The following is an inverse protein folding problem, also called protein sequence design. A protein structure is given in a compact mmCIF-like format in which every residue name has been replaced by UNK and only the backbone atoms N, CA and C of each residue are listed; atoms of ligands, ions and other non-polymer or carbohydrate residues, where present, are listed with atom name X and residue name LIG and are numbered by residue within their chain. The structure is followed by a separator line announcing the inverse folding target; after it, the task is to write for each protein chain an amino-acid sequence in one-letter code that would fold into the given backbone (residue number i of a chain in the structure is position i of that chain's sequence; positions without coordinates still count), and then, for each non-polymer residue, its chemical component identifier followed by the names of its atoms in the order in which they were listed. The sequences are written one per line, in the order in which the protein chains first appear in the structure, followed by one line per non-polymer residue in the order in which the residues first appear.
data_IF_179123580207
#
_entry.id   IF_179123580207
#
_cell.length_a   1.000
_cell.length_b   1.000
_cell.length_c   1.000
_cell.angle_alpha   90.00
_cell.angle_beta   90.00
_cell.angle_gamma   90.00
#
_symmetry.space_group_name_H-M   'P 1'
#
loop_
_entity.id
_entity.type
_entity.pdbx_description
1 polymer ?
#
# COMPACT_ATOMS: atom_id res chain seq x y z
N UNK A 1 -5.95 -43.09 -39.53
CA UNK A 1 -6.69 -42.56 -38.66
C UNK A 1 -7.03 -40.91 -38.86
N UNK A 2 -8.04 -40.68 -38.89
CA UNK A 2 -8.32 -39.33 -39.31
C UNK A 2 -8.28 -38.53 -37.92
N UNK A 3 -7.87 -37.72 -37.52
CA UNK A 3 -8.18 -36.94 -36.27
C UNK A 3 -8.60 -35.41 -36.62
N UNK A 4 -10.01 -35.57 -36.15
CA UNK A 4 -10.85 -34.41 -36.43
C UNK A 4 -10.02 -33.06 -35.42
N UNK A 5 -10.13 -31.87 -36.89
CA UNK A 5 -9.61 -30.46 -35.99
C UNK A 5 -10.96 -30.12 -35.32
N UNK A 6 -10.97 -28.90 -34.41
CA UNK A 6 -12.06 -28.36 -33.90
C UNK A 6 -12.66 -27.87 -34.82
N UNK A 7 -14.29 -27.93 -35.11
CA UNK A 7 -15.17 -26.52 -35.85
C UNK A 7 -15.08 -25.41 -35.11
N UNK A 8 -15.83 -24.52 -36.28
CA UNK A 8 -15.85 -23.30 -35.78
C UNK A 8 -16.75 -23.04 -34.25
N UNK A 9 -18.11 -23.63 -34.40
CA UNK A 9 -18.59 -23.95 -33.48
C UNK A 9 -17.92 -23.99 -31.98
N UNK A 10 -17.11 -25.17 -31.84
CA UNK A 10 -16.36 -25.76 -30.52
C UNK A 10 -15.60 -24.50 -30.34
N UNK A 11 -14.88 -23.65 -31.10
CA UNK A 11 -13.91 -22.95 -30.66
C UNK A 11 -14.89 -21.93 -30.02
N UNK A 12 -15.90 -21.44 -30.66
CA UNK A 12 -16.55 -20.40 -30.10
C UNK A 12 -17.70 -20.67 -28.56
N UNK A 13 -17.80 -21.89 -28.77
CA UNK A 13 -18.09 -22.48 -27.28
C UNK A 13 -16.76 -21.87 -26.22
N UNK A 14 -15.15 -22.56 -26.63
CA UNK A 14 -14.42 -22.62 -25.40
C UNK A 14 -14.38 -21.03 -25.13
N UNK A 15 -14.35 -20.10 -26.49
CA UNK A 15 -13.94 -18.70 -25.78
C UNK A 15 -15.33 -17.91 -25.22
N UNK A 16 -16.76 -18.56 -24.95
CA UNK A 16 -17.41 -18.07 -24.36
C UNK A 16 -17.19 -18.78 -22.89
N UNK A 17 -16.85 -19.84 -22.49
CA UNK A 17 -16.78 -20.41 -21.40
C UNK A 17 -15.21 -19.63 -20.99
N UNK A 18 -14.22 -19.33 -21.30
CA UNK A 18 -13.40 -18.66 -21.06
C UNK A 18 -13.28 -16.97 -20.91
N UNK A 19 -14.59 -16.55 -21.29
CA UNK A 19 -14.99 -14.75 -21.05
C UNK A 19 -15.65 -15.14 -19.94
N UNK A 20 -16.59 -15.99 -19.49
CA UNK A 20 -17.54 -16.06 -18.41
C UNK A 20 -16.61 -16.23 -16.99
N UNK A 21 -15.44 -17.43 -17.61
CA UNK A 21 -14.74 -17.38 -16.28
C UNK A 21 -14.01 -16.44 -16.01
N UNK A 22 -13.53 -15.38 -16.71
CA UNK A 22 -12.52 -14.18 -16.80
C UNK A 22 -13.24 -13.09 -16.36
N UNK A 23 -14.50 -13.14 -16.54
CA UNK A 23 -15.61 -12.41 -15.55
C UNK A 23 -16.14 -12.63 -14.21
N UNK A 24 -15.85 -13.50 -13.95
CA UNK A 24 -16.19 -14.45 -12.33
C UNK A 24 -14.60 -13.69 -11.73
N UNK A 25 -13.69 -13.85 -11.97
CA UNK A 25 -12.40 -13.62 -11.98
C UNK A 25 -12.46 -12.34 -11.40
N UNK A 26 -12.12 -11.39 -12.53
CA UNK A 26 -11.77 -9.99 -12.38
C UNK A 26 -12.24 -9.53 -11.29
N UNK A 27 -13.44 -9.48 -10.71
CA UNK A 27 -14.32 -8.70 -9.48
C UNK A 27 -13.24 -8.66 -8.49
N UNK A 28 -12.35 -9.63 -8.45
CA UNK A 28 -12.07 -10.61 -7.03
C UNK A 28 -10.71 -9.87 -7.13
N UNK A 29 -9.53 -9.22 -7.96
CA UNK A 29 -8.52 -8.61 -7.90
C UNK A 29 -8.62 -7.14 -7.09
N UNK A 30 -8.99 -6.28 -6.87
CA UNK A 30 -9.68 -5.39 -6.32
C UNK A 30 -8.84 -5.13 -5.12
N UNK A 31 -9.54 -5.98 -3.83
CA UNK A 31 -8.67 -6.34 -2.54
C UNK A 31 -7.26 -6.68 -2.78
N UNK A 32 -6.79 -7.44 -3.82
CA UNK A 32 -5.54 -7.63 -4.00
C UNK A 32 -4.98 -6.30 -4.04
N UNK A 33 -5.17 -5.83 -5.55
CA UNK A 33 -4.41 -4.39 -5.32
C UNK A 33 -4.31 -3.58 -4.07
N UNK A 34 -5.43 -3.34 -3.73
CA UNK A 34 -4.96 -2.60 -2.39
C UNK A 34 -4.21 -2.82 -1.12
N UNK A 35 -4.44 -4.85 -1.00
CA UNK A 35 -3.13 -5.29 0.00
C UNK A 35 -1.77 -4.97 -0.47
N UNK A 36 -2.19 -5.06 -1.75
CA UNK A 36 -0.65 -4.90 -2.33
C UNK A 36 0.20 -3.21 -2.40
N UNK A 37 -1.14 -2.13 -2.53
CA UNK A 37 -0.37 -0.79 -2.15
C UNK A 37 -0.38 -0.62 -0.57
N UNK A 38 -1.25 -1.53 0.43
CA UNK A 38 -1.11 -0.94 1.65
C UNK A 38 0.60 -1.27 2.01
N UNK A 39 1.33 -2.66 0.96
CA UNK A 39 2.69 -3.15 1.89
C UNK A 39 3.63 -2.23 1.12
N UNK A 40 2.94 -1.05 0.41
CA UNK A 40 4.31 -0.06 0.36
C UNK A 40 4.50 1.33 1.66
N UNK A 41 3.37 1.65 1.73
CA UNK A 41 2.79 2.02 3.48
C UNK A 41 3.81 1.36 4.90
N UNK A 42 3.25 -0.12 4.73
CA UNK A 42 3.69 -0.47 5.67
C UNK A 42 5.60 -0.70 5.89
N UNK A 43 5.97 -0.44 4.45
CA UNK A 43 7.99 -0.37 4.17
C UNK A 43 8.42 0.67 4.88
N UNK A 44 6.87 1.77 4.26
CA UNK A 44 7.74 2.95 4.23
C UNK A 44 7.32 3.43 5.36
N UNK A 45 6.52 3.27 6.48
CA UNK A 45 6.60 3.38 8.02
C UNK A 45 7.48 2.75 8.88
N UNK A 46 7.85 1.18 8.44
CA UNK A 46 8.86 0.71 9.27
C UNK A 46 10.55 1.09 8.53
N UNK A 47 10.79 2.27 7.59
CA UNK A 47 11.65 2.88 7.61
C UNK A 47 11.86 4.25 8.26
N UNK A 48 10.87 4.84 8.98
CA UNK A 48 10.60 5.56 9.51
C UNK A 48 10.65 4.91 10.83
N UNK A 49 10.53 4.08 11.41
CA UNK A 49 10.63 3.46 12.72
C UNK A 49 11.97 3.48 12.64
N UNK A 50 12.78 2.77 11.89
CA UNK A 50 14.33 2.74 11.69
C UNK A 50 15.02 3.85 11.78
N UNK A 51 14.68 5.05 11.59
CA UNK A 51 15.28 6.36 11.36
C UNK A 51 15.04 6.95 12.93
N UNK A 52 13.81 6.33 12.90
CA UNK A 52 13.21 7.41 13.96
C UNK A 52 13.99 6.76 15.70
N UNK A 53 14.12 5.55 15.43
CA UNK A 53 15.11 4.42 16.36
C UNK A 53 16.39 5.27 16.55
N UNK A 54 16.87 5.08 15.37
CA UNK A 54 18.27 5.97 15.55
C UNK A 54 18.77 7.00 15.61
N UNK A 55 18.01 7.77 15.90
CA UNK A 55 18.21 9.29 16.05
C UNK A 55 17.69 9.17 17.34
N UNK A 56 16.90 8.57 18.04
CA UNK A 56 16.53 8.39 19.76
C UNK A 56 17.88 8.12 20.27
N UNK A 57 18.77 6.90 19.53
CA UNK A 57 19.73 6.52 20.20
C UNK A 57 20.88 7.51 20.25
N UNK A 58 20.89 9.05 19.38
CA UNK A 58 21.69 9.55 19.20
C UNK A 58 21.49 10.52 19.96
N UNK A 59 20.20 11.11 20.48
CA UNK A 59 19.85 12.47 20.77
C UNK A 59 18.53 12.14 22.31
N UNK A 60 18.54 10.72 22.21
CA UNK A 60 17.47 10.52 23.76
C UNK A 60 16.24 11.34 23.51
N UNK A 61 15.64 11.12 22.04
CA UNK A 61 13.94 11.68 22.10
C UNK A 61 13.86 11.16 20.51
N UNK A 62 13.28 11.39 19.97
CA UNK A 62 12.36 11.04 18.61
C UNK A 62 12.41 12.76 18.06
N UNK A 63 12.03 12.81 16.88
CA UNK A 63 11.70 13.57 16.28
C UNK A 63 10.43 14.13 14.98
N UNK A 64 9.57 15.09 15.34
CA UNK A 64 8.62 15.73 14.02
C UNK A 64 8.97 16.09 12.87
N UNK A 65 10.33 16.09 12.65
CA UNK A 65 10.89 16.38 11.43
C UNK A 65 11.52 15.48 10.81
N UNK A 66 11.19 15.18 8.98
CA UNK A 66 11.85 14.24 8.51
C UNK A 66 13.26 14.01 8.36
N UNK A 67 13.68 15.32 7.98
CA UNK A 67 14.88 16.09 7.81
C UNK A 67 16.35 15.56 8.93
N UNK A 68 15.41 16.15 10.09
CA UNK A 68 16.55 15.34 11.44
C UNK A 68 16.68 13.99 11.35
N UNK A 69 16.20 13.33 11.21
CA UNK A 69 15.93 11.54 11.16
C UNK A 69 16.43 11.20 9.97
N UNK A 70 17.04 11.85 8.83
CA UNK A 70 17.03 11.32 7.66
C UNK A 70 16.31 10.18 6.79
N UNK A 71 15.30 10.86 7.07
CA UNK A 71 14.02 10.12 5.67
C UNK A 71 13.88 11.16 5.10
N UNK A 72 13.36 10.60 3.85
CA UNK A 72 13.15 11.54 2.26
C UNK A 72 11.95 10.28 2.47
N UNK A 73 10.31 11.18 2.11
CA UNK A 73 9.09 10.68 1.89
C UNK A 73 9.01 10.67 0.29
N UNK A 74 9.16 9.65 -0.44
CA UNK A 74 9.11 9.50 -1.74
C UNK A 74 7.82 10.13 -2.49
N UNK A 75 8.09 10.83 -3.40
CA UNK A 75 6.93 11.70 -4.46
C UNK A 75 6.11 10.90 -5.09
N UNK A 76 4.69 11.42 -4.20
CA UNK A 76 3.36 10.92 -4.71
C UNK A 76 3.26 10.87 -6.04
N UNK A 77 2.25 10.06 -6.35
CA UNK A 77 1.56 10.05 -8.24
C UNK A 77 0.93 11.32 -8.08
N UNK A 78 0.89 12.35 -7.58
CA UNK A 78 0.06 13.66 -7.38
C UNK A 78 1.67 14.71 -7.88
N UNK A 79 2.79 14.46 -7.42
CA UNK A 79 3.85 15.08 -7.50
C UNK A 79 5.14 14.53 -8.58
N UNK A 80 4.28 13.61 -9.51
CA UNK A 80 5.04 13.45 -10.60
C UNK A 80 5.88 12.21 -10.01
N UNK A 81 5.75 11.83 -8.97
CA UNK A 81 6.28 9.92 -8.68
C UNK A 81 5.50 9.26 -8.58
N UNK A 82 6.02 7.82 -7.92
CA UNK A 82 4.92 6.38 -8.21
C UNK A 82 4.48 6.12 -6.44
N UNK A 83 4.66 7.08 -5.34
CA UNK A 83 4.11 6.78 -4.05
C UNK A 83 2.62 7.05 -4.49
N UNK A 84 1.92 5.74 -3.79
CA UNK A 84 0.79 5.82 -3.40
C UNK A 84 -0.40 6.82 -2.04
N UNK A 85 0.99 6.81 -0.89
CA UNK A 85 0.89 7.08 -0.01
C UNK A 85 1.85 8.71 0.63
N UNK A 86 1.05 9.55 1.56
CA UNK A 86 1.39 10.60 2.31
C UNK A 86 2.31 9.94 3.37
N UNK A 87 2.94 10.77 3.85
CA UNK A 87 3.89 10.74 5.04
C UNK A 87 3.61 11.55 6.11
N UNK A 88 3.58 11.34 7.57
CA UNK A 88 3.52 12.40 8.46
C UNK A 88 3.78 12.21 9.62
N UNK A 89 4.97 12.90 10.76
CA UNK A 89 5.24 12.53 11.69
C UNK A 89 3.57 13.24 12.83
N UNK A 90 3.13 12.54 13.52
CA UNK A 90 1.92 13.41 13.92
C UNK A 90 2.21 13.84 15.30
N UNK A 91 3.04 13.34 16.05
CA UNK A 91 3.43 13.57 17.44
C UNK A 91 5.34 12.85 17.56
N UNK A 92 5.76 13.72 18.47
CA UNK A 92 7.02 12.72 18.79
C UNK A 92 7.64 13.07 20.41
N UNK A 93 7.72 12.52 21.08
CA UNK A 93 8.34 13.08 22.77
C UNK A 93 9.30 12.19 22.56
N UNK A 94 10.17 12.10 23.54
CA UNK A 94 11.11 11.46 24.73
C UNK A 94 11.13 10.27 24.56
N UNK A 95 9.79 9.38 24.66
CA UNK A 95 9.91 7.76 24.39
C UNK A 95 8.34 7.98 23.81
N UNK A 96 8.17 8.47 22.93
CA UNK A 96 6.92 7.63 21.94
C UNK A 96 7.30 8.58 20.90
N UNK A 97 6.37 8.29 19.37
CA UNK A 97 6.03 8.75 18.67
C UNK A 97 5.06 8.24 17.47
N UNK A 98 4.01 8.65 16.91
CA UNK A 98 3.30 8.25 15.89
C UNK A 98 3.85 8.78 14.68
N UNK A 99 3.78 8.01 13.92
CA UNK A 99 4.07 8.77 12.15
C UNK A 99 2.51 7.95 11.57
N UNK A 100 2.34 8.24 10.28
CA UNK A 100 0.91 8.36 9.19
C UNK A 100 1.34 8.41 8.18
N UNK A 101 0.93 7.40 7.43
CA UNK A 101 1.28 7.11 6.16
C UNK A 101 -0.78 7.23 5.74
N UNK A 102 -1.44 7.82 4.81
CA UNK A 102 -2.63 8.30 3.99
C UNK A 102 -2.47 8.13 2.80
N UNK A 103 -3.28 6.74 2.27
CA UNK A 103 -3.48 7.02 0.93
C UNK A 103 -3.93 8.29 -0.04
N UNK A 104 -3.51 7.80 -0.96
CA UNK A 104 -3.57 9.66 -1.74
C UNK A 104 -4.88 9.68 -3.18
N UNK A 105 -5.11 8.37 -2.94
CA UNK A 105 -6.28 7.99 -3.79
C UNK A 105 -7.04 7.09 -3.08
N UNK A 106 -8.17 6.92 -3.38
CA UNK A 106 -9.43 5.99 -2.92
C UNK A 106 -9.04 4.85 -3.67
N UNK A 107 -8.81 3.60 -3.96
CA UNK A 107 -8.41 2.48 -4.22
C UNK A 107 -9.51 1.23 -4.54
N UNK A 108 -10.66 1.52 -4.08
CA UNK A 108 -12.02 1.11 -4.65
C UNK A 108 -13.00 2.08 -4.74
N UNK A 109 -12.72 3.31 -4.57
CA UNK A 109 -14.18 3.87 -4.90
C UNK A 109 -15.21 4.35 -3.82
N UNK A 110 -15.09 3.77 -2.63
CA UNK A 110 -15.67 4.23 -1.29
C UNK A 110 -15.98 5.35 -0.72
N UNK A 111 -14.98 6.20 -1.25
CA UNK A 111 -15.06 7.23 -0.34
C UNK A 111 -14.07 7.22 0.24
N UNK A 112 -13.31 6.01 1.40
CA UNK A 112 -12.80 5.78 2.58
C UNK A 112 -10.96 5.63 2.03
N UNK A 113 -10.23 6.55 2.27
CA UNK A 113 -8.79 6.43 2.22
C UNK A 113 -8.23 5.18 2.81
N UNK A 114 -7.17 4.44 2.95
CA UNK A 114 -6.73 3.61 3.08
C UNK A 114 -5.49 4.07 4.40
N UNK A 115 -5.72 4.37 5.72
CA UNK A 115 -4.57 4.85 6.25
C UNK A 115 -3.93 3.55 7.08
N UNK A 116 -2.12 3.95 7.59
CA UNK A 116 -1.70 3.19 8.55
C UNK A 116 -1.22 4.23 9.33
N UNK A 117 -0.45 3.68 10.63
CA UNK A 117 0.11 4.21 11.53
C UNK A 117 1.24 3.50 12.17
N UNK A 118 2.21 3.63 12.50
CA UNK A 118 3.53 2.92 13.47
C UNK A 118 3.78 3.98 14.68
N UNK A 119 3.92 3.28 15.31
CA UNK A 119 4.40 4.11 17.37
C UNK A 119 6.02 3.10 16.86
N UNK A 120 6.71 3.79 18.88
CA UNK A 120 7.83 3.31 19.01
C UNK A 120 7.70 2.20 19.36
N UNK A 121 6.36 1.07 19.15
CA UNK A 121 6.36 -0.47 19.21
C UNK A 121 6.59 -1.12 17.63
N UNK A 122 7.01 -0.53 16.92
CA UNK A 122 7.60 -1.02 15.65
C UNK A 122 6.65 -2.04 14.90
N UNK A 123 5.40 -1.49 15.11
CA UNK A 123 4.14 -2.56 14.15
C UNK A 123 3.93 -1.36 13.65
N UNK A 124 3.21 -1.89 12.20
CA UNK A 124 2.66 -1.06 11.39
C UNK A 124 1.22 -1.45 11.82
N UNK A 125 -0.19 -0.55 11.76
CA UNK A 125 -1.39 -0.83 11.83
C UNK A 125 -2.19 -0.08 11.06
N UNK A 126 -3.19 -0.94 10.27
CA UNK A 126 -4.17 -0.57 9.93
C UNK A 126 -5.02 0.46 10.97
N UNK A 127 -5.20 1.70 10.48
CA UNK A 127 -6.57 1.91 11.04
C UNK A 127 -7.57 2.67 10.29
N UNK A 128 -7.64 2.80 9.37
CA UNK A 128 -8.97 2.90 8.14
C UNK A 128 -8.39 1.53 7.50
N UNK A 129 -9.41 0.60 6.85
CA UNK A 129 -9.05 -0.34 5.27
C UNK A 129 -10.11 0.75 4.72
N UNK A 130 -8.92 0.44 3.41
CA UNK A 130 -9.62 0.57 1.78
C UNK A 130 -10.23 -0.46 1.22
#
# INVERSE_FOLDING_TARGET
MKVSGYNLQEVLIVLVIIGILLLLALPNLMPLISKAKSTEAQLQLSHIYNSQTTYRYMYSKYSTDFSEIDFEAPKTVNENGRANYSYEILSATNNSFIARATAITDFDGDGVFNVWEIDENGAPKQILKD
#
